data_IF_031812295324
#
_entry.id   IF_031812295324
#
_cell.length_a   1.000
_cell.length_b   1.000
_cell.length_c   1.000
_cell.angle_alpha   90.00
_cell.angle_beta   90.00
_cell.angle_gamma   90.00
#
_symmetry.space_group_name_H-M   'P 1'
#
loop_
_entity.id
_entity.type
_entity.pdbx_description
1 polymer ?
#
# COMPACT_ATOMS: atom_id res chain seq x y z
N UNK A 1 19.59 7.95 -14.56
CA UNK A 1 19.02 8.58 -13.36
C UNK A 1 17.82 7.99 -13.41
N UNK A 2 17.26 7.28 -11.79
CA UNK A 2 16.13 6.61 -11.69
C UNK A 2 14.70 7.40 -11.83
N UNK A 3 13.39 6.39 -12.63
CA UNK A 3 12.59 7.25 -12.42
C UNK A 3 11.70 7.52 -11.42
N UNK A 4 11.03 8.98 -11.28
CA UNK A 4 10.19 9.01 -9.89
C UNK A 4 9.48 8.12 -10.02
N UNK A 5 9.08 7.99 -8.27
CA UNK A 5 7.90 7.02 -8.27
C UNK A 5 6.55 7.67 -7.99
N UNK A 6 5.51 7.04 -8.98
CA UNK A 6 4.34 7.48 -9.56
C UNK A 6 3.21 6.40 -8.61
N UNK A 7 3.06 6.52 -7.91
CA UNK A 7 2.47 5.09 -7.30
C UNK A 7 2.30 5.23 -5.96
N UNK A 8 1.11 4.81 -5.19
CA UNK A 8 0.48 4.46 -3.88
C UNK A 8 -0.11 3.04 -3.92
N UNK A 9 0.60 2.80 -2.37
CA UNK A 9 0.11 1.57 -1.93
C UNK A 9 -0.95 2.03 -1.22
N UNK A 10 -2.13 1.11 -1.29
CA UNK A 10 -3.23 1.41 -0.60
C UNK A 10 -3.28 0.19 -0.04
N UNK A 11 -4.24 0.15 1.42
CA UNK A 11 -4.28 -1.10 1.89
C UNK A 11 -5.75 -1.19 3.16
N UNK A 12 -6.20 0.08 3.19
CA UNK A 12 -7.15 0.43 3.85
C UNK A 12 -8.23 1.11 3.03
N UNK A 13 -9.02 1.99 3.70
CA UNK A 13 -10.38 3.24 3.62
C UNK A 13 -9.80 3.61 1.83
N UNK A 14 -8.68 3.95 1.29
CA UNK A 14 -8.39 4.38 0.05
C UNK A 14 -8.36 3.17 -1.21
N UNK A 15 -9.10 2.22 -0.61
CA UNK A 15 -8.57 0.94 -1.68
C UNK A 15 -9.61 0.61 -2.19
N UNK A 16 -9.74 0.75 -3.48
CA UNK A 16 -10.89 0.77 -4.93
C UNK A 16 -12.01 -0.02 -4.54
N UNK A 17 -11.36 -1.22 -3.50
CA UNK A 17 -12.66 -2.43 -3.60
C UNK A 17 -13.15 -1.96 -1.98
N UNK A 18 -12.94 -1.11 -1.36
CA UNK A 18 -13.00 -0.97 0.19
C UNK A 18 -14.82 -0.54 0.26
N UNK A 19 -14.89 -1.09 1.09
CA UNK A 19 -16.97 -1.20 1.51
C UNK A 19 -17.09 -0.61 3.04
N UNK A 20 -16.24 0.44 3.41
CA UNK A 20 -16.38 0.64 4.30
C UNK A 20 -17.53 2.13 4.27
N UNK A 21 -17.58 2.59 3.03
CA UNK A 21 -18.43 4.04 2.47
C UNK A 21 -17.40 5.40 3.19
N UNK A 22 -16.43 4.70 3.58
CA UNK A 22 -15.62 6.51 4.05
C UNK A 22 -15.86 7.16 2.80
N UNK A 23 -16.36 8.60 3.24
CA UNK A 23 -17.00 9.84 1.89
C UNK A 23 -15.42 10.35 0.52
N UNK A 24 -14.38 9.76 1.37
CA UNK A 24 -13.16 10.35 0.52
C UNK A 24 -13.02 9.35 -0.48
N UNK A 25 -12.81 8.01 -0.21
CA UNK A 25 -12.75 6.81 -1.01
C UNK A 25 -13.14 7.24 -2.88
N UNK A 26 -14.40 7.43 -2.89
CA UNK A 26 -14.63 7.30 -4.05
C UNK A 26 -13.66 8.70 -5.03
N UNK A 27 -14.10 9.76 -4.64
CA UNK A 27 -12.99 10.87 -5.20
C UNK A 27 -12.04 10.63 -5.04
N UNK A 28 -11.43 10.09 -4.12
CA UNK A 28 -9.59 9.86 -4.33
C UNK A 28 -9.52 8.81 -5.50
N UNK A 29 -10.21 7.78 -5.41
CA UNK A 29 -9.89 6.79 -6.14
C UNK A 29 -10.00 6.86 -8.00
N UNK A 30 -10.75 8.15 -8.54
CA UNK A 30 -11.00 8.68 -9.79
C UNK A 30 -10.17 9.18 -10.52
N UNK A 31 -9.31 8.66 -11.69
CA UNK A 31 -8.69 8.61 -12.27
C UNK A 31 -7.18 7.83 -12.20
N UNK A 32 -7.32 6.65 -11.26
CA UNK A 32 -6.29 6.10 -10.59
C UNK A 32 -7.18 4.20 -11.71
N UNK A 33 -5.77 4.42 -12.02
CA UNK A 33 -5.90 3.00 -12.86
C UNK A 33 -5.00 1.85 -11.61
N UNK A 34 -5.06 0.70 -10.92
CA UNK A 34 -4.52 0.03 -9.82
C UNK A 34 -4.43 -1.56 -10.03
N UNK A 35 -3.49 -2.05 -9.55
CA UNK A 35 -3.33 -3.34 -9.54
C UNK A 35 -2.78 -3.97 -8.05
N UNK A 36 -3.59 -4.88 -7.88
CA UNK A 36 -3.51 -5.54 -6.75
C UNK A 36 -1.83 -6.59 -6.50
N UNK A 37 -1.28 -5.87 -5.20
CA UNK A 37 -0.41 -6.28 -4.75
C UNK A 37 -0.48 -6.55 -3.16
N UNK A 38 1.05 -7.34 -3.20
CA UNK A 38 1.67 -8.04 -1.69
C UNK A 38 2.68 -6.92 -1.07
N UNK A 39 2.67 -6.60 0.36
CA UNK A 39 3.81 -5.74 0.94
C UNK A 39 3.69 -6.86 1.91
N UNK A 40 5.35 -7.40 1.75
CA UNK A 40 5.92 -8.95 3.21
C UNK A 40 6.06 -7.75 3.88
N UNK A 41 6.74 -6.58 4.25
CA UNK A 41 7.75 -6.27 5.33
C UNK A 41 6.71 -5.06 6.43
N UNK A 42 4.91 -5.41 6.40
CA UNK A 42 4.52 -4.83 7.43
C UNK A 42 3.70 -5.73 8.17
N UNK A 43 3.18 -5.21 9.18
CA UNK A 43 1.73 -5.69 10.06
C UNK A 43 0.63 -4.93 9.99
N UNK A 44 -0.09 -5.60 9.65
CA UNK A 44 -1.59 -4.59 9.93
C UNK A 44 -1.86 -5.08 11.13
N UNK A 45 -2.87 -3.84 11.74
CA UNK A 45 -3.17 -3.87 13.01
C UNK A 45 -4.56 -2.60 12.97
N UNK A 46 -6.13 -3.49 13.96
CA UNK A 46 -7.07 -2.86 13.78
C UNK A 46 -6.80 -1.78 15.04
N UNK A 47 -6.41 -0.51 14.65
CA UNK A 47 -5.90 0.50 15.68
C UNK A 47 -7.51 1.50 16.20
N UNK A 48 -7.91 1.17 17.55
CA UNK A 48 -8.75 2.31 18.28
C UNK A 48 -9.97 2.73 17.06
N UNK A 49 -10.84 1.29 16.56
CA UNK A 49 -12.12 2.06 16.41
C UNK A 49 -12.61 1.99 15.18
N UNK A 50 -11.87 2.32 14.12
CA UNK A 50 -12.48 2.75 12.42
C UNK A 50 -11.50 1.92 11.70
N UNK A 51 -10.26 1.87 11.22
CA UNK A 51 -9.42 1.55 10.25
C UNK A 51 -8.24 0.86 9.91
N UNK A 52 -7.90 0.52 9.66
CA UNK A 52 -6.88 -0.64 9.74
C UNK A 52 -5.34 0.64 9.39
N UNK A 53 -4.73 -0.10 10.43
CA UNK A 53 -3.04 0.91 10.32
C UNK A 53 -2.22 -0.20 9.79
N UNK A 54 -0.69 0.17 9.38
CA UNK A 54 -0.16 -0.95 9.29
C UNK A 54 1.35 0.07 9.76
N UNK A 55 1.99 -0.61 10.41
CA UNK A 55 3.91 -0.79 11.16
C UNK A 55 4.29 -1.43 9.97
N UNK A 56 5.83 -0.70 9.67
CA UNK A 56 7.04 -1.35 9.24
C UNK A 56 7.38 -1.65 9.77
N UNK A 57 8.50 -3.12 9.32
CA UNK A 57 9.30 -4.29 9.68
C UNK A 57 10.37 -3.26 10.30
N UNK A 58 11.07 -2.18 9.59
CA UNK A 58 11.88 -1.80 9.59
C UNK A 58 11.70 -0.25 9.53
N UNK A 59 13.13 0.79 9.85
CA UNK A 59 12.88 1.84 9.96
C UNK A 59 13.72 2.22 8.86
N UNK A 60 13.23 3.31 8.42
CA UNK A 60 14.51 3.63 7.21
C UNK A 60 15.38 4.72 8.03
N UNK A 61 17.03 4.76 7.91
CA UNK A 61 17.57 5.88 8.25
C UNK A 61 17.12 7.07 7.79
N UNK A 62 16.81 7.82 8.51
CA UNK A 62 15.88 9.10 8.02
C UNK A 62 17.71 10.01 7.27
N UNK A 63 16.82 9.87 6.01
CA UNK A 63 17.34 10.66 5.13
C UNK A 63 16.74 12.40 4.64
N UNK A 64 17.96 13.49 5.27
CA UNK A 64 17.19 14.80 5.26
C UNK A 64 16.43 15.12 3.84
N UNK A 65 15.56 15.97 3.40
CA UNK A 65 15.11 16.83 2.13
C UNK A 65 15.87 16.72 1.18
N UNK A 66 15.29 16.19 0.11
CA UNK A 66 15.81 16.10 -1.49
C UNK A 66 16.87 15.20 -1.29
N UNK A 67 16.14 14.08 -2.12
CA UNK A 67 16.14 13.24 -3.20
C UNK A 67 15.72 12.11 -2.79
N UNK A 68 14.71 11.44 -4.45
CA UNK A 68 14.44 10.33 -4.81
C UNK A 68 15.71 9.28 -5.14
N UNK A 69 16.13 8.73 -3.76
CA UNK A 69 17.02 7.18 -3.80
C UNK A 69 15.77 6.20 -3.41
N UNK A 70 16.15 5.14 -3.93
CA UNK A 70 15.79 3.58 -4.14
C UNK A 70 15.99 3.00 -2.68
N UNK A 71 15.07 2.42 -1.73
CA UNK A 71 15.94 2.24 -0.80
C UNK A 71 16.25 0.58 -1.09
N UNK A 72 17.58 0.85 -0.71
CA UNK A 72 18.21 -0.72 -0.96
C UNK A 72 18.21 -1.15 0.37
N UNK A 73 17.93 -2.50 -0.16
CA UNK A 73 17.71 -3.33 1.36
C UNK A 73 18.73 -3.32 2.43
N UNK A 74 19.82 -2.83 1.95
CA UNK A 74 20.86 -2.86 3.07
C UNK A 74 20.67 -1.78 4.29
N UNK A 75 19.69 -0.88 3.90
CA UNK A 75 19.67 -0.09 4.05
C UNK A 75 18.27 0.05 5.29
N UNK A 76 17.38 -1.19 5.35
CA UNK A 76 15.97 -1.28 6.30
C UNK A 76 17.27 -2.11 8.08
N UNK A 77 16.96 -1.18 8.75
CA UNK A 77 17.23 -1.48 10.23
C UNK A 77 15.99 -2.29 10.61
N UNK A 78 15.67 -3.27 10.99
CA UNK A 78 14.55 -4.28 11.23
C UNK A 78 14.13 -3.88 12.52
N UNK A 79 13.22 -3.55 13.47
CA UNK A 79 12.56 -3.56 14.61
C UNK A 79 12.50 -4.98 14.94
N UNK A 80 13.03 -5.73 15.74
CA UNK A 80 12.89 -7.01 16.76
C UNK A 80 11.55 -7.40 17.43
N UNK A 81 11.07 -6.72 17.74
CA UNK A 81 9.71 -6.38 18.81
C UNK A 81 9.19 -6.77 17.65
N UNK A 82 8.71 -5.86 16.40
CA UNK A 82 7.78 -6.39 15.44
C UNK A 82 8.06 -7.40 14.37
N UNK A 83 9.58 -7.88 14.51
CA UNK A 83 9.64 -9.28 13.89
C UNK A 83 9.67 -10.43 14.28
N UNK A 84 9.65 -9.92 15.61
CA UNK A 84 9.21 -11.16 16.79
C UNK A 84 7.83 -11.43 16.78
N UNK A 85 6.65 -10.28 16.98
CA UNK A 85 5.16 -10.30 16.85
C UNK A 85 4.85 -10.71 15.19
N UNK A 86 5.33 -10.57 14.15
CA UNK A 86 5.17 -11.01 12.89
C UNK A 86 5.50 -12.23 12.94
N UNK A 87 6.64 -12.86 13.28
CA UNK A 87 6.98 -14.59 13.11
C UNK A 87 5.87 -14.95 14.48
N UNK A 88 5.26 -14.98 15.53
CA UNK A 88 4.56 -15.38 16.27
C UNK A 88 3.07 -15.10 15.97
N UNK A 89 2.47 -14.28 15.64
CA UNK A 89 1.19 -14.09 14.93
C UNK A 89 1.11 -15.23 13.50
N UNK A 90 2.52 -15.26 12.86
CA UNK A 90 2.62 -15.90 11.42
C UNK A 90 1.52 -15.02 10.73
N UNK A 91 1.97 -13.81 10.44
CA UNK A 91 1.64 -12.46 9.76
C UNK A 91 2.07 -12.78 8.43
N UNK A 92 1.30 -12.29 7.53
CA UNK A 92 1.36 -12.50 5.88
C UNK A 92 2.35 -11.61 5.11
N UNK A 93 2.11 -10.13 5.60
CA UNK A 93 2.57 -9.22 5.05
C UNK A 93 0.85 -8.50 4.87
N UNK A 94 0.89 -7.67 4.18
CA UNK A 94 -0.30 -6.94 3.68
C UNK A 94 -0.83 -6.95 2.33
N UNK A 95 -1.50 -6.90 1.95
CA UNK A 95 -2.41 -6.90 1.04
C UNK A 95 -3.66 -5.43 0.53
N UNK A 96 -2.78 -5.15 -0.60
CA UNK A 96 -3.30 -3.83 -0.86
C UNK A 96 -3.47 -3.74 -2.29
N UNK A 97 -3.83 -2.40 -2.27
CA UNK A 97 -4.01 -2.15 -4.36
C UNK A 97 -2.30 -0.98 -4.41
N UNK A 98 -1.89 -1.16 -5.38
CA UNK A 98 -0.72 -0.07 -5.83
C UNK A 98 -1.34 0.59 -7.23
N UNK A 99 -1.86 1.86 -6.58
CA UNK A 99 -2.83 3.20 -7.53
C UNK A 99 -1.54 3.57 -8.25
N UNK A 100 -1.93 3.96 -9.51
CA UNK A 100 -0.89 4.69 -10.73
C UNK A 100 -2.00 6.00 -11.46
N UNK A 101 -1.58 6.61 -12.03
CA UNK A 101 -2.62 7.63 -12.91
C UNK A 101 -2.90 6.82 -13.88
N UNK A 102 -4.17 6.57 -14.26
CA UNK A 102 -4.51 6.39 -15.50
C UNK A 102 -4.47 7.09 -16.80
N UNK A 103 -3.44 7.09 -17.49
CA UNK A 103 -3.32 7.54 -18.46
C UNK A 103 -4.44 7.57 -19.54
N UNK A 104 -4.49 6.44 -19.78
CA UNK A 104 -5.31 6.45 -21.14
C UNK A 104 -7.00 6.82 -21.04
N UNK A 105 -7.42 7.82 -19.98
CA UNK A 105 -8.42 8.74 -19.71
C UNK A 105 -7.59 10.05 -19.59
N UNK A 106 -6.55 10.72 -20.16
CA UNK A 106 -6.31 11.64 -20.16
C UNK A 106 -6.42 12.17 -21.96
N UNK A 107 -6.72 13.38 -22.12
CA UNK A 107 -6.93 13.78 -23.06
C UNK A 107 -5.38 14.09 -24.20
N UNK A 108 -4.89 13.72 -25.42
CA UNK A 108 -3.76 14.33 -25.79
C UNK A 108 -2.96 15.31 -25.32
N UNK A 109 -2.04 15.45 -24.86
CA UNK A 109 -1.61 16.77 -24.91
C UNK A 109 -1.99 17.85 -23.63
N UNK A 110 -3.41 17.81 -23.24
CA UNK A 110 -3.89 18.82 -21.83
C UNK A 110 -3.59 18.63 -21.04
N UNK A 111 -3.30 17.04 -20.62
CA UNK A 111 -3.16 17.05 -19.15
C UNK A 111 -1.77 16.33 -18.74
N UNK A 112 -0.82 17.34 -17.58
CA UNK A 112 0.23 16.62 -17.54
C UNK A 112 0.27 15.26 -16.36
N UNK A 113 0.17 13.91 -16.68
CA UNK A 113 0.04 12.62 -15.70
C UNK A 113 1.43 12.75 -14.30
N UNK A 114 2.01 14.09 -14.32
CA UNK A 114 3.63 14.30 -13.21
C UNK A 114 2.41 14.79 -12.35
N UNK A 115 1.93 16.16 -12.85
CA UNK A 115 1.17 17.30 -11.91
C UNK A 115 0.08 16.67 -11.63
N UNK A 116 -0.66 15.70 -12.04
CA UNK A 116 -1.65 15.09 -11.95
C UNK A 116 -1.73 14.45 -10.66
N UNK A 117 -0.28 13.14 -10.68
CA UNK A 117 0.04 12.35 -10.02
C UNK A 117 0.33 13.34 -8.61
N UNK A 118 0.94 14.14 -8.29
CA UNK A 118 1.42 15.32 -7.29
C UNK A 118 0.12 16.10 -6.77
N UNK A 119 -0.80 16.19 -7.36
CA UNK A 119 -2.12 17.06 -7.04
C UNK A 119 -2.84 15.52 -6.08
N UNK A 120 -2.59 14.51 -6.49
CA UNK A 120 -3.56 13.31 -6.04
C UNK A 120 -2.55 12.67 -4.89
N UNK A 121 -1.09 12.79 -4.74
CA UNK A 121 0.04 13.26 -3.82
C UNK A 121 -0.69 13.99 -2.73
N UNK A 122 -0.73 14.62 -2.84
CA UNK A 122 -1.12 15.70 -1.83
C UNK A 122 -2.98 15.72 -1.37
N UNK A 123 -3.69 15.44 -1.79
CA UNK A 123 -4.76 14.94 -1.66
C UNK A 123 -4.47 13.75 -0.65
N UNK A 124 -4.09 12.71 -0.79
CA UNK A 124 -3.73 11.61 0.44
C UNK A 124 -3.23 12.30 1.41
N UNK A 125 -1.82 13.08 1.52
CA UNK A 125 -1.82 13.68 2.54
C UNK A 125 -2.71 14.33 3.27
N UNK A 126 -3.61 15.07 2.75
CA UNK A 126 -5.21 15.96 3.44
C UNK A 126 -6.06 14.75 4.15
N UNK A 127 -6.21 13.30 3.30
CA UNK A 127 -6.50 12.58 3.90
C UNK A 127 -6.06 11.35 5.13
N UNK A 128 -4.63 11.36 5.13
CA UNK A 128 -4.26 10.56 5.99
C UNK A 128 -3.75 11.39 7.10
N UNK A 129 -3.69 12.98 6.93
CA UNK A 129 -3.39 13.95 7.97
C UNK A 129 -1.54 13.67 7.96
N UNK A 130 -1.03 13.54 6.82
CA UNK A 130 0.66 13.73 7.17
C UNK A 130 0.93 14.70 7.62
N UNK A 131 2.29 15.39 8.01
CA UNK A 131 3.28 14.14 8.49
C UNK A 131 2.32 13.68 9.76
N UNK A 132 2.03 14.60 10.60
CA UNK A 132 0.93 14.27 11.54
C UNK A 132 0.92 13.05 12.17
N UNK A 133 -0.51 12.27 11.87
CA UNK A 133 -0.94 11.46 12.27
C UNK A 133 -0.32 9.80 11.57
N UNK A 134 0.16 9.98 10.47
CA UNK A 134 0.54 8.63 9.55
C UNK A 134 1.82 9.70 9.09
N UNK A 135 2.76 8.56 8.77
CA UNK A 135 3.89 9.26 7.97
C UNK A 135 3.92 8.31 6.59
N UNK A 136 4.61 9.40 5.34
CA UNK A 136 4.71 8.37 4.56
C UNK A 136 6.01 7.57 3.92
N UNK A 137 6.30 6.45 3.39
CA UNK A 137 7.64 6.23 2.85
C UNK A 137 7.07 5.49 1.65
N UNK A 138 8.60 5.27 1.38
CA UNK A 138 8.70 4.16 0.05
C UNK A 138 8.73 2.64 0.21
N UNK A 139 7.54 1.99 -0.28
CA UNK A 139 8.30 0.51 -0.10
C UNK A 139 8.58 -0.38 -1.50
N UNK A 140 8.43 -1.63 -1.60
CA UNK A 140 8.78 -2.41 -2.83
C UNK A 140 7.41 -3.37 -2.33
N UNK A 141 6.75 -3.62 -3.77
CA UNK A 141 5.51 -4.69 -3.49
C UNK A 141 5.52 -4.95 -4.73
N UNK A 142 5.06 -6.41 -4.28
CA UNK A 142 5.01 -7.74 -5.40
C UNK A 142 3.75 -7.64 -6.50
N UNK A 143 3.05 -7.38 -7.24
CA UNK A 143 2.22 -8.03 -7.72
C UNK A 143 2.13 -9.00 -8.01
N UNK A 144 0.23 -9.25 -7.61
CA UNK A 144 -0.58 -10.13 -7.14
C UNK A 144 -0.85 -10.27 -8.83
N UNK A 145 -0.32 -11.10 -9.39
CA UNK A 145 -1.12 -11.81 -10.81
C UNK A 145 -2.35 -12.25 -10.88
N UNK A 146 -3.79 -12.17 -11.19
CA UNK A 146 -4.98 -12.88 -10.92
C UNK A 146 -4.58 -14.10 -11.73
N UNK A 147 -5.19 -15.11 -11.23
CA UNK A 147 -5.08 -16.53 -11.22
C UNK A 147 -4.91 -17.24 -12.65
N UNK A 148 -5.97 -16.49 -13.12
CA UNK A 148 -6.51 -16.82 -14.64
C UNK A 148 -5.04 -15.98 -15.79
N UNK A 149 -4.77 -15.41 -15.68
CA UNK A 149 -3.73 -14.47 -16.24
C UNK A 149 -2.35 -15.09 -16.21
N UNK A 150 -2.07 -15.74 -14.67
CA UNK A 150 -1.16 -16.37 -14.59
C UNK A 150 -0.91 -17.79 -15.38
N UNK A 151 -2.02 -18.47 -15.27
CA UNK A 151 -2.24 -19.89 -16.08
C UNK A 151 -1.78 -19.52 -17.63
N UNK A 152 -2.35 -18.75 -18.01
CA UNK A 152 -2.10 -18.04 -19.14
C UNK A 152 -0.68 -17.52 -19.69
N UNK A 153 -0.42 -16.79 -19.15
CA UNK A 153 1.46 -16.15 -18.85
C UNK A 153 2.27 -17.96 -18.80
N UNK A 154 2.06 -18.59 -17.55
CA UNK A 154 2.26 -19.85 -17.59
C UNK A 154 2.75 -20.90 -19.16
N UNK A 155 1.53 -20.69 -19.66
CA UNK A 155 1.50 -21.14 -20.86
C UNK A 155 2.49 -20.75 -21.91
N UNK A 156 2.70 -19.54 -22.31
CA UNK A 156 3.56 -18.53 -23.01
C UNK A 156 4.99 -18.20 -22.46
N UNK A 157 5.47 -18.46 -21.15
CA UNK A 157 6.41 -18.28 -20.74
C UNK A 157 7.70 -19.39 -20.89
N UNK A 158 7.37 -20.94 -21.17
CA UNK A 158 8.35 -21.77 -21.24
C UNK A 158 9.53 -21.62 -22.33
N UNK A 159 9.73 -20.20 -22.85
CA UNK A 159 11.08 -19.74 -23.60
C UNK A 159 12.11 -18.70 -22.68
N UNK A 160 11.74 -17.89 -21.78
CA UNK A 160 12.40 -16.60 -21.47
C UNK A 160 12.53 -16.66 -19.37
N UNK A 161 13.97 -17.03 -19.12
CA UNK A 161 14.04 -17.11 -17.77
C UNK A 161 14.60 -16.00 -17.58
N UNK A 162 13.84 -15.25 -16.97
CA UNK A 162 14.12 -13.36 -16.59
C UNK A 162 14.08 -13.12 -14.95
N UNK A 163 15.42 -13.57 -14.52
CA UNK A 163 15.48 -13.25 -12.71
C UNK A 163 15.31 -12.04 -13.03
N UNK A 164 14.45 -11.08 -13.18
CA UNK A 164 13.93 -9.62 -12.63
C UNK A 164 13.34 -9.33 -11.35
N UNK A 165 13.78 -9.04 -10.45
CA UNK A 165 13.03 -8.45 -9.27
C UNK A 165 11.87 -7.49 -9.49
N UNK A 166 10.35 -8.47 -9.28
CA UNK A 166 9.30 -8.36 -9.97
C UNK A 166 8.62 -7.48 -9.14
N UNK A 167 9.24 -6.46 -7.85
CA UNK A 167 9.08 -5.84 -7.15
C UNK A 167 8.88 -3.97 -7.98
N UNK A 168 7.60 -3.44 -7.19
CA UNK A 168 7.38 -2.04 -7.83
C UNK A 168 7.77 -1.21 -6.60
N UNK A 169 7.94 -0.35 -6.82
CA UNK A 169 8.65 0.75 -5.70
C UNK A 169 7.23 1.74 -5.74
N UNK A 170 6.76 2.47 -4.78
CA UNK A 170 5.14 2.91 -4.25
C UNK A 170 5.52 3.80 -3.04
N UNK A 171 4.81 4.56 -2.89
CA UNK A 171 4.66 5.16 -1.65
C UNK A 171 3.45 4.70 -0.75
N UNK A 172 3.65 4.59 0.61
CA UNK A 172 2.39 3.93 1.63
C UNK A 172 2.89 5.14 2.75
N UNK A 173 1.15 5.12 3.22
CA UNK A 173 1.11 5.55 4.41
C UNK A 173 0.88 4.42 5.84
N UNK A 174 1.50 4.87 6.55
CA UNK A 174 1.96 3.51 7.82
C UNK A 174 1.93 4.46 8.90
N UNK A 175 1.79 3.84 10.23
CA UNK A 175 1.93 4.36 11.53
C UNK A 175 2.88 3.54 12.69
N UNK A 176 3.81 4.19 12.93
CA UNK A 176 4.65 3.74 14.37
C UNK A 176 3.63 3.33 15.74
N UNK A 177 3.03 4.03 16.11
CA UNK A 177 2.71 4.73 16.93
C UNK A 177 1.17 4.26 17.48
N UNK A 178 0.56 3.35 16.59
CA UNK A 178 -0.83 2.87 16.43
C UNK A 178 -0.95 1.55 17.77
N UNK A 179 -2.23 1.59 18.07
CA UNK A 179 -2.56 0.54 19.02
C UNK A 179 -1.89 -0.91 18.21
N UNK A 180 -1.40 -1.80 19.07
CA UNK A 180 -1.21 -2.99 18.73
C UNK A 180 -1.87 -4.39 19.08
N UNK A 181 -2.85 -4.33 19.99
CA UNK A 181 -3.81 -5.29 20.34
C UNK A 181 -4.21 -6.00 19.83
N UNK A 182 -4.69 -5.72 18.66
CA UNK A 182 -5.53 -6.71 17.54
C UNK A 182 -4.63 -6.36 16.20
N UNK A 183 -3.85 -7.65 16.09
CA UNK A 183 -3.08 -8.08 14.41
C UNK A 183 -4.23 -8.50 13.61
N UNK A 184 -4.14 -8.02 12.53
CA UNK A 184 -4.89 -8.41 11.36
C UNK A 184 -3.40 -9.25 10.68
N UNK A 185 -3.73 -10.72 11.49
CA UNK A 185 -2.50 -11.67 10.56
C UNK A 185 -2.38 -11.83 8.75
N UNK A 186 -3.31 -12.11 8.47
CA UNK A 186 -4.06 -12.27 7.17
C UNK A 186 -3.27 -11.51 6.36
N UNK A 187 -3.16 -9.95 6.58
CA UNK A 187 -2.81 -8.40 6.21
C UNK A 187 -4.13 -7.80 5.15
N UNK A 188 -4.57 -8.75 5.49
CA UNK A 188 -6.08 -7.97 4.29
C UNK A 188 -7.19 -7.48 5.24
N UNK A 189 -7.39 -6.14 4.93
CA UNK A 189 -8.37 -5.27 5.77
C UNK A 189 -9.98 -5.81 5.57
N UNK A 190 -10.32 -6.47 4.22
CA UNK A 190 -11.39 -6.91 3.69
C UNK A 190 -11.96 -7.87 4.19
N UNK A 191 -10.70 -9.07 4.18
CA UNK A 191 -10.90 -10.77 4.64
C UNK A 191 -11.04 -10.02 6.03
N UNK A 192 -10.94 -9.21 7.09
CA UNK A 192 -10.79 -9.09 8.23
C UNK A 192 -12.18 -8.33 8.47
N UNK A 193 -12.53 -7.61 7.59
CA UNK A 193 -13.74 -7.18 8.01
C UNK A 193 -15.26 -7.86 7.70
N UNK A 194 -14.71 -8.88 6.64
CA UNK A 194 -15.75 -10.19 6.45
C UNK A 194 -15.97 -11.12 7.50
N UNK A 195 -14.83 -11.16 7.83
CA UNK A 195 -15.21 -12.70 9.29
C UNK A 195 -15.32 -11.67 10.29
N UNK A 196 -15.67 -10.49 10.45
CA UNK A 196 -15.97 -9.61 11.67
C UNK A 196 -16.98 -8.08 11.49
N UNK A 197 -17.61 -8.68 11.12
CA UNK A 197 -18.97 -7.85 10.15
C UNK A 197 -19.50 -6.87 11.25
N UNK A 198 -19.59 -6.89 12.55
CA UNK A 198 -19.90 -6.07 13.59
C UNK A 198 -18.88 -4.63 13.36
N UNK A 199 -17.51 -4.70 12.91
CA UNK A 199 -16.61 -3.47 12.63
C UNK A 199 -17.49 -2.53 11.88
N UNK A 200 -18.35 -3.11 10.78
CA UNK A 200 -18.59 -1.83 10.46
C UNK A 200 -19.62 -0.86 10.47
N UNK A 201 -20.08 -1.65 11.57
CA UNK A 201 -21.84 -1.04 11.86
C UNK A 201 -21.39 -0.18 13.19
N UNK A 202 -20.31 -0.23 13.59
CA UNK A 202 -19.83 0.86 14.93
C UNK A 202 -19.53 1.73 14.61
N UNK A 203 -19.01 2.25 13.41
CA UNK A 203 -18.75 3.26 12.66
C UNK A 203 -19.93 4.06 12.30
N UNK A 204 -20.96 4.08 12.81
CA UNK A 204 -22.22 4.47 12.09
C UNK A 204 -23.05 4.94 12.87
N UNK A 205 -22.59 5.02 14.35
CA UNK A 205 -23.22 5.71 15.68
C UNK A 205 -23.14 6.87 15.72
#
# INVERSE_FOLDING_TARGET
>A
MKSPIRSIFVYGTLRPDDISNAPWTKPFIKGFKYQKCHFKDGIMFHADESYPTVSLLYTHKQHDNNNNISVSEENKKFDDILLNLYKEKQCKGIIGYMLSIDESLLVDGLVDPIKLFDEKLKEADEIEEYPQLYKRSIIKVKPLLDEILHQQQLEHQQQQQHNQDDHLECFIYHRNDCNRDVVIASGDWLEHVKNNPHIINSSKN
#
